data_IF_013897519013
#
_entry.id   IF_013897519013
#
_cell.length_a   1.000
_cell.length_b   1.000
_cell.length_c   1.000
_cell.angle_alpha   90.00
_cell.angle_beta   90.00
_cell.angle_gamma   90.00
#
_symmetry.space_group_name_H-M   'P 1'
#
loop_
_entity.id
_entity.type
_entity.pdbx_description
1 polymer ?
#
# COMPACT_ATOMS: atom_id res chain seq x y z
N UNK A 1 -15.38 3.44 -12.32
CA UNK A 1 -14.73 3.98 -13.17
C UNK A 1 -13.40 4.09 -12.82
N UNK A 2 -12.69 4.00 -12.61
CA UNK A 2 -11.20 4.38 -11.99
C UNK A 2 -10.63 5.01 -12.70
N UNK A 3 -9.96 5.86 -11.99
CA UNK A 3 -9.10 7.35 -12.25
C UNK A 3 -7.37 7.33 -11.75
N UNK A 4 -7.09 7.09 -12.77
CA UNK A 4 -5.68 6.84 -12.69
C UNK A 4 -5.18 8.48 -11.94
N UNK A 5 -4.44 8.66 -10.77
CA UNK A 5 -4.07 10.04 -10.41
C UNK A 5 -2.82 9.98 -11.06
N UNK A 6 -1.64 11.22 -10.58
CA UNK A 6 -0.62 11.11 -11.02
C UNK A 6 0.91 10.64 -10.05
N UNK A 7 1.47 9.70 -10.25
CA UNK A 7 2.51 9.28 -9.27
C UNK A 7 3.21 10.62 -8.99
N UNK A 8 3.38 10.15 -7.69
CA UNK A 8 4.38 11.40 -6.92
C UNK A 8 5.59 11.11 -7.10
N UNK A 9 6.32 10.28 -7.67
CA UNK A 9 7.53 9.14 -7.90
C UNK A 9 7.78 9.71 -9.37
N UNK A 10 7.10 9.54 -10.25
CA UNK A 10 7.56 9.79 -11.37
C UNK A 10 6.72 10.82 -12.50
N UNK A 11 5.65 11.19 -12.14
CA UNK A 11 5.22 12.24 -12.25
C UNK A 11 3.91 11.48 -13.77
N UNK A 12 3.37 10.25 -13.74
CA UNK A 12 2.59 9.99 -14.87
C UNK A 12 1.53 9.68 -14.10
N UNK A 13 0.45 9.49 -14.78
CA UNK A 13 -0.71 9.24 -14.63
C UNK A 13 -1.46 8.16 -14.48
N UNK A 14 -0.65 7.33 -13.96
CA UNK A 14 -0.54 5.69 -14.33
C UNK A 14 -0.80 4.78 -12.88
N UNK A 15 -1.30 5.72 -11.79
CA UNK A 15 -1.63 5.03 -10.53
C UNK A 15 -3.04 4.62 -10.56
N UNK A 16 -3.17 3.08 -10.39
CA UNK A 16 -4.12 2.00 -10.54
C UNK A 16 -4.18 1.32 -9.22
N UNK A 17 -5.76 1.09 -8.99
CA UNK A 17 -6.02 0.45 -7.61
C UNK A 17 -5.46 -1.03 -7.82
N UNK A 18 -4.77 -1.44 -7.21
CA UNK A 18 -4.14 -2.86 -7.20
C UNK A 18 -4.32 -3.83 -5.91
N UNK A 19 -4.83 -5.16 -5.63
CA UNK A 19 -4.97 -5.60 -4.31
C UNK A 19 -3.86 -6.85 -4.73
N UNK A 20 -2.84 -6.69 -3.75
CA UNK A 20 -1.91 -8.19 -3.63
C UNK A 20 -1.40 -7.63 -2.24
N UNK A 21 -0.71 -9.13 -2.06
CA UNK A 21 -0.03 -9.42 -0.67
C UNK A 21 1.23 -8.79 -0.47
N UNK A 22 1.31 -7.48 0.17
CA UNK A 22 2.76 -7.00 1.05
C UNK A 22 3.08 -7.21 1.66
N UNK A 23 4.32 -7.24 1.56
CA UNK A 23 5.37 -7.44 2.70
C UNK A 23 6.04 -6.00 3.11
N UNK A 24 6.13 -5.61 4.09
CA UNK A 24 6.46 -4.42 4.29
C UNK A 24 7.88 -4.47 4.75
N UNK A 25 8.62 -3.73 5.18
CA UNK A 25 10.37 -3.21 5.72
C UNK A 25 10.27 -4.09 7.14
N UNK A 26 9.49 -3.54 7.80
CA UNK A 26 9.47 -4.38 9.19
C UNK A 26 8.76 -5.51 9.46
N UNK A 27 8.65 -6.13 8.42
CA UNK A 27 8.53 -7.75 8.00
C UNK A 27 6.92 -8.00 8.42
N UNK A 28 6.21 -7.33 8.72
CA UNK A 28 4.63 -7.20 8.03
C UNK A 28 3.98 -7.44 7.43
N UNK A 29 3.59 -8.88 7.05
CA UNK A 29 2.90 -9.19 5.79
C UNK A 29 1.56 -9.30 6.07
N UNK A 30 0.85 -7.93 4.91
CA UNK A 30 -0.85 -7.66 4.78
C UNK A 30 -1.02 -8.71 3.34
N UNK A 31 -2.07 -9.41 3.61
CA UNK A 31 -2.64 -10.29 2.05
C UNK A 31 -3.51 -9.42 1.81
N UNK A 32 -3.79 -9.60 0.31
CA UNK A 32 -4.65 -9.09 0.06
C UNK A 32 -5.37 -7.47 0.30
N UNK A 33 -3.89 -6.53 0.07
CA UNK A 33 -4.11 -5.33 0.92
C UNK A 33 -3.99 -4.24 -0.50
N UNK A 34 -5.43 -3.46 -0.35
CA UNK A 34 -5.95 -2.45 -1.53
C UNK A 34 -4.63 -1.41 -1.56
N UNK A 35 -4.01 -1.25 -2.46
CA UNK A 35 -3.47 0.19 -2.24
C UNK A 35 -3.63 0.74 -3.94
N UNK A 36 -2.68 1.92 -4.40
CA UNK A 36 -2.29 2.30 -5.49
C UNK A 36 -1.28 1.87 -5.65
N UNK A 37 -0.82 1.49 -7.07
CA UNK A 37 0.68 0.90 -7.72
C UNK A 37 0.64 1.57 -9.02
N UNK A 38 1.99 2.64 -9.42
CA UNK A 38 2.23 3.10 -10.78
C UNK A 38 2.34 1.84 -11.67
N UNK A 39 1.77 1.74 -13.06
CA UNK A 39 2.35 0.73 -13.77
C UNK A 39 3.43 1.08 -14.27
N UNK A 40 3.97 2.79 -14.23
CA UNK A 40 4.94 3.27 -15.00
C UNK A 40 6.50 3.03 -14.15
N UNK A 41 6.50 3.55 -12.80
CA UNK A 41 7.90 3.21 -11.92
C UNK A 41 7.50 1.57 -11.39
N UNK A 42 6.15 1.75 -10.75
CA UNK A 42 6.12 0.55 -9.45
C UNK A 42 6.04 1.39 -8.62
N UNK A 43 5.58 2.26 -8.22
CA UNK A 43 5.89 2.97 -6.39
C UNK A 43 4.34 2.65 -5.87
N UNK A 44 4.13 1.88 -5.08
CA UNK A 44 3.20 1.88 -4.29
C UNK A 44 2.66 3.02 -3.70
N UNK A 45 1.44 3.19 -3.70
CA UNK A 45 0.87 4.14 -2.54
C UNK A 45 -0.44 4.13 -1.67
N UNK A 46 -0.14 3.93 -0.79
CA UNK A 46 -1.34 3.47 0.80
C UNK A 46 -1.83 4.84 0.87
N UNK A 47 -3.26 4.62 0.83
CA UNK A 47 -3.99 5.83 0.76
C UNK A 47 -4.54 5.24 2.42
N UNK A 48 -5.60 6.11 3.25
CA UNK A 48 -6.44 5.91 4.90
C UNK A 48 -6.55 4.49 4.98
N UNK A 49 -7.38 3.97 4.04
CA UNK A 49 -8.15 2.62 3.89
C UNK A 49 -6.82 1.64 3.99
N UNK A 50 -5.71 1.39 3.13
CA UNK A 50 -4.59 0.82 3.27
C UNK A 50 -3.61 1.08 4.95
N UNK A 51 -4.03 2.32 5.18
CA UNK A 51 -2.64 2.57 6.35
C UNK A 51 -3.67 2.12 7.51
N UNK A 52 -5.20 2.09 7.25
CA UNK A 52 -5.88 1.75 8.71
C UNK A 52 -5.92 0.04 8.45
N UNK A 53 -5.77 -0.83 7.41
CA UNK A 53 -5.65 -1.71 7.24
C UNK A 53 -4.28 -2.82 7.41
N UNK A 54 -2.84 -1.57 7.49
CA UNK A 54 -1.83 -2.19 8.16
C UNK A 54 -1.62 -1.88 9.34
N UNK A 55 -2.00 -1.04 9.89
CA UNK A 55 -2.33 -0.51 11.43
C UNK A 55 -2.99 -1.89 12.02
N UNK A 56 -4.33 -2.44 11.46
CA UNK A 56 -4.59 -3.37 12.23
C UNK A 56 -4.08 -4.74 12.21
N UNK A 57 -3.43 -5.01 10.86
CA UNK A 57 -2.52 -6.15 10.85
C UNK A 57 -1.63 -6.22 11.71
N UNK A 58 -0.83 -5.43 12.10
CA UNK A 58 0.23 -5.12 12.92
C UNK A 58 0.05 -5.51 14.12
N UNK A 59 -1.50 -5.08 14.52
CA UNK A 59 -2.02 -5.33 16.07
C UNK A 59 -1.88 -6.60 16.59
N UNK A 60 -2.65 -7.24 14.74
CA UNK A 60 -3.18 -8.49 15.28
C UNK A 60 -1.85 -9.59 15.16
N UNK A 61 -0.82 -9.39 14.27
CA UNK A 61 0.20 -10.12 14.18
C UNK A 61 1.24 -10.20 15.44
N UNK A 62 0.81 -9.15 16.52
CA UNK A 62 1.37 -8.88 17.87
C UNK A 62 2.86 -8.39 17.37
N UNK A 63 3.46 -7.84 16.58
CA UNK A 63 4.72 -6.76 16.16
C UNK A 63 4.24 -5.73 16.75
N UNK A 64 4.97 -5.50 17.70
CA UNK A 64 5.17 -4.44 18.71
C UNK A 64 6.39 -3.42 18.26
N UNK A 65 6.04 -2.93 17.80
CA UNK A 65 6.96 -1.13 18.02
C UNK A 65 7.47 -1.28 19.78
N UNK A 66 8.11 -1.06 19.64
CA UNK A 66 8.77 -0.92 20.67
C UNK A 66 8.95 0.89 20.63
N UNK A 67 8.09 1.47 21.47
CA UNK A 67 8.43 2.85 21.37
C UNK A 67 8.86 3.14 22.75
#
# INVERSE_FOLDING_TARGET
MSKAFPCPECGAARMVRTVEDCRLDDGLSVRRLRHFRCQACGARFFDDDAMHRIQSERAAQGIAHAV
#
